data_IF_284236428476
#
_entry.id   IF_284236428476
#
_cell.length_a   1.000
_cell.length_b   1.000
_cell.length_c   1.000
_cell.angle_alpha   90.00
_cell.angle_beta   90.00
_cell.angle_gamma   90.00
#
_symmetry.space_group_name_H-M   'P 1'
#
loop_
_entity.id
_entity.type
_entity.pdbx_description
1 polymer ?
#
# COMPACT_ATOMS: atom_id res chain seq x y z
N UNK A 1 9.98 -25.71 -16.72
CA UNK A 1 8.98 -25.35 -15.40
C UNK A 1 9.29 -23.64 -15.22
N UNK A 2 8.16 -22.71 -15.48
CA UNK A 2 8.44 -21.34 -15.46
C UNK A 2 8.02 -21.40 -13.82
N UNK A 3 8.74 -20.72 -13.29
CA UNK A 3 8.60 -20.32 -11.98
C UNK A 3 8.64 -19.08 -11.71
N UNK A 4 7.41 -18.46 -11.02
CA UNK A 4 7.19 -17.14 -10.70
C UNK A 4 8.39 -16.62 -9.60
N UNK A 5 9.14 -15.91 -9.78
CA UNK A 5 10.22 -15.63 -8.95
C UNK A 5 9.73 -14.56 -7.58
N UNK A 6 10.35 -14.53 -7.10
CA UNK A 6 9.99 -13.72 -5.04
C UNK A 6 9.53 -12.45 -6.10
N UNK A 7 10.67 -11.92 -6.65
CA UNK A 7 10.10 -10.66 -6.66
C UNK A 7 9.30 -10.24 -8.24
N UNK A 8 9.20 -10.98 -9.10
CA UNK A 8 7.72 -10.93 -10.06
C UNK A 8 6.36 -11.00 -8.77
N UNK A 9 6.78 -11.68 -7.77
CA UNK A 9 5.33 -12.35 -6.55
C UNK A 9 4.89 -10.62 -5.76
N UNK A 10 6.17 -9.79 -5.41
CA UNK A 10 6.26 -8.53 -5.03
C UNK A 10 5.28 -7.84 -5.76
N UNK A 11 5.78 -8.03 -7.67
CA UNK A 11 5.50 -7.57 -7.91
C UNK A 11 3.66 -7.19 -8.47
N UNK A 12 3.47 -8.41 -8.30
CA UNK A 12 2.06 -8.78 -8.57
C UNK A 12 1.31 -8.78 -7.74
N UNK A 13 1.47 -8.75 -5.86
CA UNK A 13 1.23 -8.69 -4.59
C UNK A 13 1.06 -7.37 -4.57
N UNK A 14 1.41 -5.93 -5.51
CA UNK A 14 0.68 -4.52 -5.30
C UNK A 14 -0.64 -4.47 -5.82
N UNK A 15 -1.16 -5.51 -6.19
CA UNK A 15 -2.77 -5.66 -6.81
C UNK A 15 -3.61 -6.20 -5.89
N UNK A 16 -3.07 -6.84 -4.66
CA UNK A 16 -3.99 -7.55 -3.67
C UNK A 16 -4.69 -6.62 -3.06
N UNK A 17 -5.83 -6.72 -2.39
CA UNK A 17 -6.71 -5.56 -1.90
C UNK A 17 -6.77 -5.68 -0.12
N UNK A 18 -6.15 -6.90 0.12
CA UNK A 18 -6.50 -6.73 1.60
C UNK A 18 -4.91 -7.34 2.03
N UNK A 19 -4.92 -7.17 3.76
CA UNK A 19 -4.07 -7.60 4.33
C UNK A 19 -3.54 -9.55 4.30
N UNK A 20 -4.95 -9.80 4.29
CA UNK A 20 -5.12 -11.33 3.83
C UNK A 20 -4.68 -12.13 2.69
N UNK A 21 -4.56 -10.92 1.82
CA UNK A 21 -4.58 -11.66 0.38
C UNK A 21 -2.49 -11.68 0.74
N UNK A 22 -1.93 -10.86 1.58
CA UNK A 22 -0.27 -11.04 1.56
C UNK A 22 0.13 -12.11 2.57
N UNK A 23 -1.09 -12.28 3.93
CA UNK A 23 -0.72 -13.15 4.27
C UNK A 23 -0.99 -14.34 4.07
N UNK A 24 -2.20 -14.89 3.31
CA UNK A 24 -2.19 -16.02 2.20
C UNK A 24 -0.92 -16.28 1.37
N UNK A 25 -0.08 -15.06 0.71
CA UNK A 25 0.71 -15.67 -0.13
C UNK A 25 1.83 -16.12 0.42
N UNK A 26 2.24 -15.19 1.69
CA UNK A 26 3.75 -15.74 2.41
C UNK A 26 3.24 -17.27 2.93
N UNK A 27 2.21 -17.77 3.50
CA UNK A 27 1.87 -19.19 3.94
C UNK A 27 1.59 -20.14 2.57
N UNK A 28 1.67 -19.59 1.19
CA UNK A 28 1.89 -20.77 0.64
C UNK A 28 3.11 -21.19 0.37
N UNK A 29 4.28 -20.28 0.05
CA UNK A 29 5.52 -21.46 0.28
C UNK A 29 6.74 -20.50 0.71
N UNK A 30 7.67 -21.42 1.37
CA UNK A 30 8.93 -20.33 1.84
C UNK A 30 9.76 -19.41 1.17
N UNK A 31 9.28 -19.94 -0.02
CA UNK A 31 9.83 -18.88 -1.49
C UNK A 31 9.07 -17.24 -1.48
N UNK A 32 7.78 -17.37 -0.60
CA UNK A 32 7.33 -16.04 -0.52
C UNK A 32 7.63 -15.37 0.48
N UNK A 33 7.99 -16.04 1.64
CA UNK A 33 8.01 -15.62 3.08
C UNK A 33 8.78 -13.95 2.58
N UNK A 34 8.36 -13.01 3.65
CA UNK A 34 8.91 -12.17 4.12
C UNK A 34 8.76 -11.02 2.68
N UNK A 35 7.84 -11.13 2.10
CA UNK A 35 7.09 -10.49 0.84
C UNK A 35 6.86 -9.05 1.01
N UNK A 36 6.05 -9.47 2.44
CA UNK A 36 5.49 -7.80 2.90
C UNK A 36 6.80 -6.97 3.13
N UNK A 37 7.95 -7.59 3.75
CA UNK A 37 8.98 -6.32 3.94
C UNK A 37 9.44 -6.11 2.66
N UNK A 38 9.56 -6.42 2.03
CA UNK A 38 9.58 -6.27 0.32
C UNK A 38 9.53 -4.29 -0.01
N UNK A 39 8.44 -3.86 0.93
CA UNK A 39 7.45 -2.88 0.67
C UNK A 39 8.53 -1.74 1.36
N UNK A 40 8.65 -0.99 0.49
CA UNK A 40 9.01 0.55 0.57
C UNK A 40 7.82 1.40 1.04
N UNK A 41 6.66 1.39 0.66
CA UNK A 41 5.41 1.82 0.79
C UNK A 41 4.04 1.00 0.83
N UNK A 42 3.35 1.37 1.43
CA UNK A 42 2.13 0.48 1.72
C UNK A 42 1.09 0.57 0.22
N UNK A 43 0.70 -1.09 0.17
CA UNK A 43 -0.06 -0.99 -1.66
C UNK A 43 -1.50 -1.22 -1.11
N UNK A 44 -1.87 -0.93 -0.13
CA UNK A 44 -3.03 -0.91 1.01
C UNK A 44 -3.24 -0.29 1.82
N UNK A 45 -4.37 0.50 1.91
CA UNK A 45 -5.13 1.25 3.15
C UNK A 45 -4.15 0.56 4.54
N UNK A 46 -3.62 1.53 5.44
CA UNK A 46 -3.39 0.75 6.72
C UNK A 46 -4.16 1.19 8.21
N UNK A 47 -3.72 0.22 8.56
CA UNK A 47 -3.95 0.62 10.40
C UNK A 47 -3.65 0.71 11.21
N UNK A 48 -3.53 0.90 12.49
CA UNK A 48 -2.54 0.20 13.92
C UNK A 48 -2.23 -0.94 13.82
N UNK A 49 -3.44 -1.82 13.68
CA UNK A 49 -3.18 -3.32 13.45
C UNK A 49 -2.54 -3.88 11.98
N UNK A 50 -2.31 -3.44 11.30
CA UNK A 50 -1.84 -4.18 9.83
C UNK A 50 -0.70 -3.10 9.85
N UNK A 51 -0.36 -1.85 9.93
CA UNK A 51 1.22 -1.42 10.30
C UNK A 51 2.17 -2.39 10.28
N UNK A 52 2.23 -3.25 11.62
CA UNK A 52 3.29 -4.18 11.70
C UNK A 52 3.65 -5.27 11.08
N UNK A 53 2.76 -5.58 9.97
CA UNK A 53 3.24 -6.27 8.69
C UNK A 53 4.01 -5.75 7.47
N UNK A 54 4.27 -4.83 7.62
CA UNK A 54 4.98 -3.87 6.96
C UNK A 54 6.57 -3.25 7.30
N UNK A 55 7.00 -3.86 7.98
CA UNK A 55 8.34 -2.92 9.23
C UNK A 55 9.12 -2.09 8.27
N UNK A 56 9.26 -2.02 6.73
CA UNK A 56 10.18 -1.49 5.97
C UNK A 56 9.91 -0.19 5.22
N UNK A 57 8.54 0.33 5.38
CA UNK A 57 7.44 1.60 5.06
C UNK A 57 8.35 2.97 5.35
N UNK A 58 9.23 3.35 4.31
CA UNK A 58 9.12 4.80 4.40
C UNK A 58 8.54 5.70 4.13
N UNK A 59 7.50 5.51 3.05
CA UNK A 59 6.50 6.83 2.87
C UNK A 59 5.02 5.57 2.52
N UNK A 60 4.18 6.93 3.58
CA UNK A 60 2.87 6.04 3.82
C UNK A 60 1.97 6.78 2.43
N UNK A 61 1.78 5.99 1.84
CA UNK A 61 0.18 6.23 0.87
C UNK A 61 -0.81 6.34 1.88
N UNK A 62 -1.97 7.58 1.35
CA UNK A 62 -3.09 7.60 1.48
C UNK A 62 -3.93 6.81 0.86
N UNK A 63 -4.58 6.30 0.61
CA UNK A 63 -5.65 5.84 -0.25
C UNK A 63 -6.92 6.29 0.13
N UNK A 64 -7.87 6.89 1.06
CA UNK A 64 -8.38 7.82 1.23
C UNK A 64 -8.67 8.69 2.63
N UNK A 65 -9.37 9.78 2.10
CA UNK A 65 -9.33 10.78 2.85
C UNK A 65 -9.38 10.53 4.63
N UNK A 66 -10.22 8.95 4.88
CA UNK A 66 -10.38 9.02 5.94
C UNK A 66 -9.05 8.10 6.60
N UNK A 67 -7.77 7.42 5.99
CA UNK A 67 -7.30 6.60 6.43
C UNK A 67 -6.10 7.53 7.46
N UNK A 68 -5.69 6.80 8.16
CA UNK A 68 -4.87 6.47 9.59
C UNK A 68 -3.23 7.58 8.69
N UNK A 69 -3.37 9.06 9.67
CA UNK A 69 -2.24 9.51 9.17
C UNK A 69 -0.99 8.63 10.11
N UNK A 70 -1.00 7.87 11.16
CA UNK A 70 -0.34 7.77 12.33
C UNK A 70 0.30 8.95 13.12
N UNK A 71 0.02 9.77 12.77
CA UNK A 71 0.59 10.94 13.64
C UNK A 71 1.58 12.07 12.88
N UNK A 72 1.59 11.85 11.37
CA UNK A 72 2.11 12.20 10.22
C UNK A 72 1.44 13.99 9.85
N UNK A 73 2.01 14.60 9.77
CA UNK A 73 1.33 16.21 9.53
C UNK A 73 0.83 15.86 8.19
N UNK A 74 0.31 16.39 7.13
CA UNK A 74 0.22 16.60 5.82
C UNK A 74 -0.10 17.75 5.38
N UNK A 75 0.69 18.32 4.39
CA UNK A 75 -0.12 19.99 4.18
C UNK A 75 -0.83 19.55 2.85
N UNK A 76 -2.18 19.87 3.24
CA UNK A 76 -3.88 19.77 2.35
C UNK A 76 -2.78 20.84 1.24
N UNK A 77 -2.65 19.95 -0.14
CA UNK A 77 -2.89 21.10 -1.50
C UNK A 77 -4.27 21.06 -1.74
N UNK A 78 -5.15 22.08 -1.03
CA UNK A 78 -6.50 21.98 -1.59
C UNK A 78 -6.54 22.79 -2.71
N UNK A 79 -6.34 21.40 -3.81
CA UNK A 79 -7.05 22.32 -5.17
C UNK A 79 -8.29 21.96 -5.49
N UNK A 80 -9.35 23.07 -5.09
CA UNK A 80 -10.85 22.99 -4.87
C UNK A 80 -11.42 22.50 -6.92
N UNK A 81 -10.99 21.35 -6.92
CA UNK A 81 -11.55 20.48 -8.01
C UNK A 81 -13.14 20.15 -7.79
N UNK A 82 -14.03 20.89 -7.83
CA UNK A 82 -15.90 20.25 -7.96
C UNK A 82 -15.57 18.60 -8.58
N UNK A 83 -15.85 17.87 -7.81
CA UNK A 83 -16.72 16.24 -7.80
C UNK A 83 -17.43 16.65 -8.85
N UNK A 84 -18.00 17.02 -10.17
CA UNK A 84 -19.11 16.11 -10.60
C UNK A 84 -19.38 15.05 -11.11
N UNK A 85 -19.93 14.30 -10.34
CA UNK A 85 -19.92 12.99 -10.70
C UNK A 85 -19.95 12.75 -11.75
N UNK A 86 -19.24 12.08 -12.41
CA UNK A 86 -18.94 11.10 -13.29
C UNK A 86 -17.72 10.72 -13.60
N UNK A 87 -17.61 8.90 -13.54
CA UNK A 87 -16.30 8.03 -13.31
C UNK A 87 -15.26 8.16 -13.92
N UNK A 88 -14.18 8.53 -13.78
CA UNK A 88 -12.61 8.62 -14.07
C UNK A 88 -11.79 7.96 -12.91
N UNK A 89 -11.00 6.61 -13.11
CA UNK A 89 -9.48 6.45 -12.84
C UNK A 89 -9.03 7.77 -12.82
N UNK A 90 -9.26 8.53 -11.70
CA UNK A 90 -8.47 9.61 -10.99
C UNK A 90 -7.27 8.54 -10.45
N UNK A 91 -6.26 8.74 -10.63
CA UNK A 91 -5.19 8.55 -10.26
C UNK A 91 -4.81 9.92 -8.99
N UNK A 92 -5.68 9.62 -8.03
CA UNK A 92 -5.66 10.39 -6.58
C UNK A 92 -4.43 10.57 -5.96
N UNK A 93 -3.99 11.62 -6.27
CA UNK A 93 -3.09 12.40 -6.00
C UNK A 93 -2.45 11.68 -5.00
N UNK A 94 -1.06 10.94 -5.11
CA UNK A 94 -0.83 10.23 -3.46
C UNK A 94 -0.32 11.23 -2.55
N UNK A 95 -0.77 11.45 -1.51
CA UNK A 95 -0.66 11.85 -0.34
C UNK A 95 0.87 10.90 -0.10
N UNK A 96 2.19 11.39 -0.81
CA UNK A 96 3.36 10.71 -0.28
C UNK A 96 3.98 10.99 1.03
N UNK A 97 3.77 10.40 2.04
CA UNK A 97 4.47 11.24 3.45
C UNK A 97 5.81 10.46 3.50
N UNK A 98 7.14 11.14 3.48
CA UNK A 98 7.92 10.19 3.69
C UNK A 98 8.62 10.64 5.02
N UNK A 99 8.59 9.15 5.74
CA UNK A 99 9.04 9.34 7.37
C UNK A 99 10.45 9.33 7.85
N UNK A 100 11.02 10.21 6.95
CA UNK A 100 12.42 10.58 7.81
C UNK A 100 12.48 11.72 9.18
#
# INVERSE_FOLDING_TARGET
>A
MCTIGSYHVMIVSKYFKTVEDFINLEFVCKKFNDNMEKFHYNPIPLTFKTLKYFPNIETLHLWNKDDDNFGNKFKENIENDKFDGNHKDVEMEKYVVSTK
#
